data_IF_033013848014
#
_entry.id   IF_033013848014
#
_cell.length_a   1.000
_cell.length_b   1.000
_cell.length_c   1.000
_cell.angle_alpha   90.00
_cell.angle_beta   90.00
_cell.angle_gamma   90.00
#
_symmetry.space_group_name_H-M   'P 1'
#
loop_
_entity.id
_entity.type
_entity.pdbx_description
1 polymer ?
#
# COMPACT_ATOMS: atom_id res chain seq x y z
N UNK A 1 3.31 54.67 -5.93
CA UNK A 1 2.29 53.90 -4.65
C UNK A 1 2.68 52.56 -5.69
N UNK A 2 4.06 51.65 -5.25
CA UNK A 2 4.73 50.27 -5.32
C UNK A 2 3.52 49.27 -5.05
N UNK A 3 2.94 49.02 -5.95
CA UNK A 3 1.75 47.35 -5.56
C UNK A 3 3.00 45.98 -4.84
N UNK A 4 2.61 46.20 -3.47
CA UNK A 4 2.72 45.07 -2.92
C UNK A 4 2.89 43.75 -3.79
N UNK A 5 3.94 43.29 -4.64
CA UNK A 5 3.63 41.85 -5.06
C UNK A 5 3.54 41.11 -4.20
N UNK A 6 2.38 39.85 -4.06
CA UNK A 6 1.93 38.73 -2.99
C UNK A 6 3.23 38.25 -3.56
N UNK A 7 4.33 37.85 -2.17
CA UNK A 7 5.39 37.52 -2.18
C UNK A 7 4.83 36.03 -2.90
N UNK A 8 5.25 35.30 -3.67
CA UNK A 8 5.43 34.08 -4.96
C UNK A 8 5.09 32.48 -3.78
N UNK A 9 4.59 32.22 -3.22
CA UNK A 9 4.52 31.16 -2.34
C UNK A 9 4.80 30.06 -3.18
N UNK A 10 5.95 29.41 -2.99
CA UNK A 10 6.82 28.13 -3.38
C UNK A 10 6.81 26.92 -2.88
N UNK A 11 7.67 25.65 -3.05
CA UNK A 11 7.51 24.55 -1.86
C UNK A 11 8.34 24.85 -1.17
N UNK A 12 9.54 25.90 -1.52
CA UNK A 12 10.70 25.92 -0.19
C UNK A 12 10.18 26.94 0.70
N UNK A 13 9.09 27.45 0.51
CA UNK A 13 8.38 28.40 1.40
C UNK A 13 7.44 28.07 2.23
N UNK A 14 6.98 27.07 2.44
CA UNK A 14 5.81 26.11 3.22
C UNK A 14 6.68 25.72 4.27
N UNK A 15 5.45 26.06 5.35
CA UNK A 15 5.28 25.44 6.56
C UNK A 15 5.41 24.09 6.64
N UNK A 16 6.01 22.94 6.46
CA UNK A 16 6.22 21.45 6.72
C UNK A 16 5.36 20.69 7.77
N UNK A 17 5.66 21.81 8.85
CA UNK A 17 4.73 21.26 9.93
C UNK A 17 3.25 21.23 10.10
N UNK A 18 2.66 22.05 9.11
CA UNK A 18 1.07 21.94 8.69
C UNK A 18 0.93 20.84 7.48
N UNK A 19 -0.46 20.51 7.62
CA UNK A 19 -0.72 19.40 6.41
C UNK A 19 -0.75 20.04 5.54
N UNK A 20 -0.68 19.38 4.52
CA UNK A 20 -0.43 19.59 2.58
C UNK A 20 -1.97 20.41 2.70
N UNK A 21 -2.92 19.89 3.17
CA UNK A 21 -4.44 20.54 2.49
C UNK A 21 -4.10 21.77 2.77
N UNK A 22 -3.59 22.61 4.05
CA UNK A 22 -3.37 24.18 4.35
C UNK A 22 -2.44 25.20 2.97
N UNK A 23 -2.17 24.15 2.57
CA UNK A 23 -1.30 24.93 1.78
C UNK A 23 -0.88 24.65 0.17
N UNK A 24 -1.15 23.89 0.43
CA UNK A 24 -1.46 22.66 -1.14
C UNK A 24 -1.66 24.08 -2.46
N UNK A 25 -3.19 24.29 -1.88
CA UNK A 25 -3.81 25.36 -3.03
C UNK A 25 -3.25 26.91 -3.12
N UNK A 26 -2.21 26.81 -2.03
CA UNK A 26 -1.46 28.50 -1.71
C UNK A 26 -0.45 28.19 -3.11
N UNK A 27 0.66 27.18 -3.45
CA UNK A 27 1.32 27.22 -4.45
C UNK A 27 1.15 27.88 -5.73
N UNK A 28 1.91 28.55 -6.15
CA UNK A 28 2.16 28.97 -7.36
C UNK A 28 1.97 27.95 -8.39
N UNK A 29 2.61 27.09 -8.29
CA UNK A 29 2.75 25.58 -9.21
C UNK A 29 2.22 24.51 -8.91
N UNK A 30 1.08 24.58 -8.47
CA UNK A 30 -0.01 23.83 -7.37
C UNK A 30 -0.37 22.87 -8.89
N UNK A 31 -1.03 23.39 -9.71
CA UNK A 31 -1.55 22.65 -10.96
C UNK A 31 -0.12 21.84 -12.08
N UNK A 32 0.89 22.02 -11.61
CA UNK A 32 1.92 21.50 -11.95
C UNK A 32 2.32 20.38 -11.34
N UNK A 33 1.97 19.94 -9.80
CA UNK A 33 2.17 19.07 -9.04
C UNK A 33 1.52 17.87 -8.67
N UNK A 34 1.71 17.31 -8.13
CA UNK A 34 1.10 15.31 -8.42
C UNK A 34 1.48 14.75 -6.78
N UNK A 35 0.29 14.26 -6.32
CA UNK A 35 0.70 13.31 -5.34
C UNK A 35 1.39 11.94 -5.35
N UNK A 36 2.67 11.73 -5.17
CA UNK A 36 3.41 10.69 -5.44
C UNK A 36 3.07 9.31 -4.36
N UNK A 37 2.26 8.85 -5.03
CA UNK A 37 2.33 7.22 -4.56
C UNK A 37 3.49 6.61 -4.04
N UNK A 38 4.24 6.57 -2.75
CA UNK A 38 5.32 5.85 -2.34
C UNK A 38 5.50 5.21 -1.43
N UNK A 39 6.17 4.07 -1.23
CA UNK A 39 6.33 3.48 -0.19
C UNK A 39 7.64 1.88 -0.43
N UNK A 40 8.27 1.57 0.62
CA UNK A 40 9.34 0.70 0.00
C UNK A 40 9.45 -0.59 1.15
N UNK A 41 7.97 -0.57 2.44
CA UNK A 41 8.24 -1.92 2.70
C UNK A 41 7.45 -3.29 1.94
N UNK A 42 8.33 -4.04 1.17
CA UNK A 42 7.95 -5.32 1.01
C UNK A 42 8.97 -6.11 1.20
N UNK A 43 8.43 -7.18 0.45
CA UNK A 43 9.36 -8.70 0.39
C UNK A 43 9.18 -9.55 -0.78
N UNK A 44 10.18 -9.26 -1.34
CA UNK A 44 10.36 -10.33 -2.81
C UNK A 44 10.94 -11.41 -2.65
N UNK A 45 11.61 -11.39 -1.89
CA UNK A 45 12.43 -12.79 -1.75
C UNK A 45 11.64 -14.13 -1.84
N UNK A 46 10.56 -14.90 -1.96
CA UNK A 46 10.36 -15.75 -2.31
C UNK A 46 10.03 -15.93 -4.11
N UNK A 47 10.46 -14.67 -4.62
CA UNK A 47 10.61 -14.96 -6.36
C UNK A 47 11.77 -15.61 -6.21
N UNK A 48 13.31 -15.34 -5.60
CA UNK A 48 14.36 -16.33 -5.87
C UNK A 48 14.20 -18.04 -5.51
N UNK A 49 13.59 -18.17 -5.07
CA UNK A 49 12.84 -20.04 -5.84
C UNK A 49 12.06 -20.30 -6.74
N UNK A 50 11.89 -19.36 -7.45
CA UNK A 50 11.16 -19.68 -9.00
C UNK A 50 12.22 -20.04 -9.52
N UNK A 51 12.06 -21.23 -10.27
CA UNK A 51 12.71 -21.67 -11.49
C UNK A 51 13.31 -20.64 -12.77
N UNK A 52 14.62 -20.91 -13.08
CA UNK A 52 14.63 -20.15 -14.29
C UNK A 52 14.25 -19.80 -15.49
N UNK A 53 13.80 -19.06 -16.12
CA UNK A 53 12.86 -19.05 -17.37
C UNK A 53 13.84 -20.27 -18.58
N UNK A 54 12.83 -20.35 -19.83
CA UNK A 54 14.29 -21.01 -20.57
C UNK A 54 14.48 -20.20 -21.55
N UNK A 55 14.43 -18.52 -21.86
CA UNK A 55 14.80 -17.60 -22.23
C UNK A 55 16.39 -16.96 -21.19
N UNK A 56 16.54 -17.45 -20.53
CA UNK A 56 18.02 -16.49 -19.28
C UNK A 56 19.27 -17.34 -20.21
N UNK A 57 20.11 -15.97 -20.19
CA UNK A 57 22.00 -16.37 -20.04
C UNK A 57 22.25 -17.34 -18.72
N UNK A 58 22.89 -17.93 -19.43
CA UNK A 58 24.00 -18.60 -17.88
C UNK A 58 24.37 -17.88 -17.04
N UNK A 59 24.59 -16.44 -17.41
CA UNK A 59 24.86 -15.44 -16.46
C UNK A 59 23.92 -15.40 -15.42
N UNK A 60 22.54 -14.98 -15.75
CA UNK A 60 21.28 -14.84 -15.00
C UNK A 60 21.34 -16.04 -14.11
N UNK A 61 20.97 -16.92 -14.88
CA UNK A 61 20.98 -18.33 -14.56
C UNK A 61 22.10 -18.58 -13.09
N UNK A 62 23.08 -18.38 -13.28
CA UNK A 62 24.14 -18.58 -12.01
C UNK A 62 23.91 -17.21 -11.03
N UNK A 63 23.62 -16.40 -11.49
CA UNK A 63 23.49 -15.01 -10.52
C UNK A 63 21.83 -15.15 -10.01
N UNK A 64 21.02 -15.80 -10.57
CA UNK A 64 19.59 -16.63 -9.56
C UNK A 64 20.13 -17.64 -8.48
N UNK A 65 21.03 -18.75 -8.86
CA UNK A 65 21.17 -19.71 -8.14
C UNK A 65 21.71 -19.05 -7.04
N UNK A 66 22.97 -18.08 -7.06
CA UNK A 66 23.53 -17.53 -5.94
C UNK A 66 22.76 -16.30 -4.88
N UNK A 67 21.64 -15.96 -5.88
CA UNK A 67 20.53 -15.33 -4.86
C UNK A 67 19.82 -16.20 -4.43
N UNK A 68 19.28 -17.10 -4.73
CA UNK A 68 18.42 -18.18 -4.06
C UNK A 68 19.24 -19.09 -2.98
N UNK A 69 20.75 -19.45 -3.19
CA UNK A 69 21.58 -19.63 -1.47
C UNK A 69 21.74 -18.43 -0.92
N UNK A 70 22.00 -17.18 -0.84
CA UNK A 70 22.32 -16.01 -0.15
C UNK A 70 20.63 -15.88 0.60
N UNK A 71 19.29 -15.94 0.14
CA UNK A 71 18.11 -15.70 0.37
C UNK A 71 18.08 -17.09 1.65
N UNK A 72 18.27 -18.33 1.34
CA UNK A 72 18.24 -19.61 2.11
C UNK A 72 19.32 -18.73 3.41
N UNK A 73 20.41 -18.88 3.34
CA UNK A 73 21.36 -18.56 4.50
C UNK A 73 20.66 -17.52 5.35
N UNK A 74 20.11 -15.98 4.71
CA UNK A 74 19.03 -15.12 5.57
C UNK A 74 18.19 -15.60 6.14
N UNK A 75 17.66 -16.61 5.63
CA UNK A 75 15.80 -17.05 6.25
C UNK A 75 16.54 -18.06 7.21
N UNK A 76 17.74 -18.34 7.04
CA UNK A 76 18.23 -19.74 8.46
C UNK A 76 18.63 -18.52 9.29
N UNK A 77 19.06 -17.76 9.12
CA UNK A 77 19.60 -16.64 10.36
C UNK A 77 18.39 -15.90 11.25
N UNK A 78 17.12 -15.47 9.89
CA UNK A 78 16.15 -14.82 10.30
C UNK A 78 15.13 -15.93 11.17
N UNK A 79 15.08 -16.85 10.84
CA UNK A 79 13.75 -17.82 11.48
C UNK A 79 14.81 -18.98 12.46
N UNK A 80 16.19 -19.10 12.09
CA UNK A 80 16.47 -20.47 12.94
C UNK A 80 16.72 -21.61 12.53
N UNK A 81 18.22 -22.15 12.84
CA UNK A 81 18.82 -23.16 12.11
C UNK A 81 17.21 -24.66 12.60
N UNK A 82 16.34 -24.60 13.67
CA UNK A 82 16.15 -25.34 13.68
C UNK A 82 14.59 -25.52 12.90
N UNK A 83 14.18 -26.54 12.18
CA UNK A 83 12.92 -26.89 11.26
C UNK A 83 13.04 -25.74 9.91
N UNK A 84 14.58 -25.46 9.73
CA UNK A 84 14.83 -24.66 8.69
C UNK A 84 14.24 -24.76 7.15
N UNK A 85 14.42 -26.20 6.59
CA UNK A 85 14.09 -26.65 5.49
C UNK A 85 12.11 -26.44 5.41
N UNK A 86 11.19 -26.44 7.08
CA UNK A 86 10.34 -26.22 7.04
C UNK A 86 10.10 -24.73 7.05
N UNK A 87 11.05 -24.19 7.21
CA UNK A 87 10.66 -22.31 7.62
C UNK A 87 10.69 -21.97 5.68
N UNK A 88 11.63 -22.40 5.21
CA UNK A 88 11.60 -21.76 3.70
C UNK A 88 10.48 -22.42 3.28
N UNK A 89 10.22 -23.70 3.17
CA UNK A 89 8.91 -24.19 2.60
C UNK A 89 7.52 -23.50 3.05
N UNK A 90 7.46 -22.96 3.75
CA UNK A 90 6.44 -22.00 4.70
C UNK A 90 6.32 -20.26 4.13
N UNK A 91 7.64 -19.74 3.88
CA UNK A 91 7.95 -18.67 3.80
C UNK A 91 7.91 -18.38 1.72
N UNK A 92 8.36 -20.04 1.51
CA UNK A 92 7.93 -19.96 -0.42
C UNK A 92 5.98 -19.71 -0.30
N UNK A 93 5.49 -20.58 0.38
CA UNK A 93 3.91 -20.75 0.35
C UNK A 93 3.48 -19.38 0.65
N UNK A 94 3.60 -18.86 1.49
CA UNK A 94 2.92 -17.79 1.62
C UNK A 94 3.61 -16.33 0.43
N UNK A 95 4.32 -16.43 0.17
CA UNK A 95 4.60 -15.99 -1.54
C UNK A 95 5.05 -14.15 -0.69
N UNK A 96 5.02 -13.52 -1.77
CA UNK A 96 5.49 -12.11 -1.33
C UNK A 96 4.95 -11.02 -0.66
N UNK A 97 5.28 -10.51 0.22
CA UNK A 97 4.49 -9.37 1.18
C UNK A 97 4.20 -7.85 0.36
N UNK A 98 2.80 -7.38 0.15
CA UNK A 98 2.46 -6.24 -0.58
C UNK A 98 2.79 -5.51 -0.43
N UNK A 99 2.42 -4.56 -1.30
CA UNK A 99 2.57 -3.18 -0.66
C UNK A 99 2.15 -2.64 0.13
N UNK A 100 1.42 -2.14 1.34
CA UNK A 100 0.59 -0.96 2.03
C UNK A 100 1.31 0.74 2.26
N UNK A 101 0.12 1.52 1.41
CA UNK A 101 0.24 2.76 1.87
C UNK A 101 0.60 3.17 3.62
N UNK A 102 -0.24 2.18 4.35
CA UNK A 102 -0.53 2.52 5.54
C UNK A 102 0.54 1.65 6.45
N UNK A 103 1.71 2.76 7.36
CA UNK A 103 2.56 1.55 7.85
C UNK A 103 2.01 0.55 9.08
N UNK A 104 0.81 0.63 9.56
CA UNK A 104 0.24 -0.78 10.80
C UNK A 104 -0.09 -1.72 9.87
N UNK A 105 -0.37 -1.60 8.53
CA UNK A 105 -0.62 -2.87 7.88
C UNK A 105 0.25 -3.90 7.92
N UNK A 106 1.41 -2.83 7.03
CA UNK A 106 2.89 -3.45 7.23
C UNK A 106 3.25 -4.06 8.15
N UNK A 107 3.45 -3.42 9.01
CA UNK A 107 3.68 -4.02 10.48
C UNK A 107 3.02 -5.71 11.14
N UNK A 108 1.60 -5.14 11.05
CA UNK A 108 0.85 -6.45 11.68
C UNK A 108 1.02 -8.02 10.58
N UNK A 109 0.93 -7.56 9.38
CA UNK A 109 1.16 -8.45 8.62
C UNK A 109 2.41 -9.07 8.09
N UNK A 110 3.21 -8.15 8.70
CA UNK A 110 4.58 -9.40 9.18
C UNK A 110 4.70 -10.32 10.23
N UNK A 111 4.29 -9.64 11.31
CA UNK A 111 4.05 -10.29 12.67
C UNK A 111 2.90 -11.88 11.90
N UNK A 112 2.39 -11.55 11.23
CA UNK A 112 1.01 -12.29 10.74
C UNK A 112 1.90 -14.08 10.21
N UNK A 113 2.61 -13.13 8.71
CA UNK A 113 3.44 -13.78 7.85
C UNK A 113 4.53 -14.70 8.57
N UNK A 114 5.39 -14.27 9.62
CA UNK A 114 6.53 -14.75 10.96
C UNK A 114 5.99 -15.57 11.27
N UNK A 115 4.85 -15.62 11.94
CA UNK A 115 3.65 -16.92 12.75
C UNK A 115 3.88 -17.85 12.14
N UNK A 116 3.57 -17.69 11.03
CA UNK A 116 3.03 -19.16 9.88
C UNK A 116 4.43 -19.34 8.95
N UNK A 117 5.52 -18.61 9.31
CA UNK A 117 6.48 -19.15 8.83
C UNK A 117 7.21 -19.94 9.76
N UNK A 118 7.37 -19.78 10.38
CA UNK A 118 7.44 -20.87 12.03
C UNK A 118 6.67 -21.35 12.34
N UNK A 119 5.72 -22.24 11.94
CA UNK A 119 4.79 -23.23 12.31
C UNK A 119 4.01 -22.57 13.41
N UNK A 120 3.25 -21.58 13.76
CA UNK A 120 2.91 -21.09 14.47
C UNK A 120 1.21 -20.54 14.11
N UNK A 121 0.94 -21.67 12.77
CA UNK A 121 -0.24 -21.43 12.05
C UNK A 121 -1.43 -21.11 12.83
N UNK A 122 -2.15 -21.20 13.90
CA UNK A 122 -3.01 -20.39 14.71
C UNK A 122 -2.60 -19.24 14.98
N UNK A 123 -1.75 -18.54 15.47
CA UNK A 123 -1.49 -17.08 16.01
C UNK A 123 -1.59 -16.67 14.07
N UNK A 124 -1.27 -17.29 13.15
CA UNK A 124 -0.83 -16.52 11.63
C UNK A 124 -3.00 -16.43 11.44
N UNK A 125 -3.18 -17.84 12.08
CA UNK A 125 -4.89 -17.56 10.85
C UNK A 125 -5.31 -16.68 11.83
N UNK A 126 -5.56 -16.47 13.16
CA UNK A 126 -6.11 -15.27 13.82
C UNK A 126 -6.01 -14.20 13.53
N UNK A 127 -4.44 -14.29 13.90
CA UNK A 127 -3.47 -12.91 13.50
C UNK A 127 -4.04 -12.25 12.06
N UNK A 128 -4.34 -12.79 11.10
CA UNK A 128 -5.27 -12.23 9.72
C UNK A 128 -6.22 -11.87 10.07
N UNK A 129 -7.06 -12.25 10.56
CA UNK A 129 -8.52 -12.33 10.82
C UNK A 129 -9.06 -11.35 11.26
N UNK A 130 -8.14 -11.11 12.41
CA UNK A 130 -7.86 -9.54 13.21
C UNK A 130 -7.40 -8.55 12.72
N UNK A 131 -6.44 -8.51 11.86
CA UNK A 131 -6.19 -7.63 10.70
C UNK A 131 -6.78 -7.34 10.03
N UNK A 132 -7.69 -8.19 9.51
CA UNK A 132 -8.89 -7.84 8.47
C UNK A 132 -10.18 -7.06 9.15
N UNK A 133 -10.13 -7.66 10.12
CA UNK A 133 -10.95 -7.04 11.38
C UNK A 133 -11.08 -5.37 11.60
N UNK A 134 -9.28 -5.31 11.79
CA UNK A 134 -9.13 -4.17 12.33
C UNK A 134 -9.29 -3.26 10.98
N UNK A 135 -9.37 -3.20 9.74
CA UNK A 135 -8.76 -2.72 8.15
C UNK A 135 -10.50 -2.44 8.31
N UNK A 136 -11.14 -3.29 7.88
CA UNK A 136 -13.07 -3.02 8.66
C UNK A 136 -13.29 -1.57 8.86
N UNK A 137 -12.95 -2.19 10.65
CA UNK A 137 -13.72 -1.15 11.24
C UNK A 137 -12.45 0.03 10.99
N UNK A 138 -11.19 0.31 10.93
CA UNK A 138 -10.86 1.85 10.72
C UNK A 138 -11.61 2.20 9.49
N UNK A 139 -11.90 1.74 8.42
CA UNK A 139 -12.31 2.27 6.95
C UNK A 139 -13.67 2.91 7.46
N UNK A 140 -14.73 2.12 8.45
CA UNK A 140 -15.74 2.77 8.51
C UNK A 140 -15.59 3.70 9.48
N UNK A 141 -14.71 3.91 10.57
CA UNK A 141 -14.90 4.82 11.38
C UNK A 141 -14.35 6.01 10.62
N UNK A 142 -13.40 6.26 9.60
CA UNK A 142 -12.61 7.06 9.03
C UNK A 142 -13.80 7.57 8.31
N UNK A 143 -14.33 6.71 7.16
CA UNK A 143 -15.38 7.21 6.51
C UNK A 143 -16.48 7.62 6.04
N UNK A 144 -17.33 7.17 7.42
CA UNK A 144 -18.50 7.48 8.02
C UNK A 144 -19.17 8.70 7.65
N UNK A 145 -18.21 9.59 7.85
CA UNK A 145 -18.77 10.93 7.83
C UNK A 145 -19.27 11.57 6.51
N UNK A 146 -18.05 11.13 6.04
CA UNK A 146 -18.51 11.42 4.35
C UNK A 146 -19.64 11.02 3.83
N UNK A 147 -20.48 10.35 4.23
CA UNK A 147 -21.88 9.27 3.89
C UNK A 147 -22.58 9.56 4.97
N UNK A 148 -22.94 10.45 5.69
CA UNK A 148 -24.24 10.70 6.65
C UNK A 148 -25.50 11.12 6.20
N UNK A 149 -25.38 11.07 4.75
CA UNK A 149 -27.10 11.40 3.96
C UNK A 149 -27.31 9.94 3.44
N UNK A 150 -26.57 8.76 3.42
CA UNK A 150 -26.45 7.60 2.53
C UNK A 150 -27.41 6.93 3.79
N UNK A 151 -28.38 5.95 3.64
CA UNK A 151 -28.99 4.78 4.05
C UNK A 151 -28.64 3.81 5.10
N UNK A 152 -27.56 3.61 4.36
CA UNK A 152 -26.06 2.31 4.69
C UNK A 152 -25.64 3.34 5.97
N UNK A 153 -25.35 4.64 6.43
CA UNK A 153 -25.03 5.08 7.56
C UNK A 153 -25.64 4.46 8.86
N UNK A 154 -26.85 4.11 8.94
CA UNK A 154 -27.46 4.25 10.13
C UNK A 154 -27.11 2.82 10.42
N UNK A 155 -26.63 2.33 9.45
CA UNK A 155 -26.49 0.51 9.56
C UNK A 155 -24.97 0.58 10.53
N UNK A 156 -24.03 1.41 10.23
CA UNK A 156 -22.79 1.68 11.35
C UNK A 156 -22.37 2.84 12.14
N UNK A 157 -23.29 3.83 12.49
CA UNK A 157 -22.76 4.97 13.03
C UNK A 157 -22.62 4.56 14.49
N UNK A 158 -23.05 3.28 15.31
CA UNK A 158 -22.92 2.89 16.60
C UNK A 158 -21.79 1.94 16.42
N UNK A 159 -20.78 2.23 17.78
CA UNK A 159 -19.98 0.64 17.60
C UNK A 159 -20.12 -0.56 16.99
N UNK A 160 -21.13 -0.57 18.17
CA UNK A 160 -21.71 -2.36 18.06
C UNK A 160 -22.11 -2.86 17.01
N UNK A 161 -22.39 -2.23 16.02
CA UNK A 161 -22.54 -2.68 14.25
C UNK A 161 -21.45 -3.22 14.02
N UNK A 162 -20.48 -3.56 14.12
CA UNK A 162 -18.68 -3.83 13.53
C UNK A 162 -18.38 -5.39 13.86
N UNK A 163 -19.32 -6.08 14.95
CA UNK A 163 -18.62 -7.50 15.35
C UNK A 163 -19.16 -8.33 14.42
N UNK A 164 -20.56 -7.71 13.41
CA UNK A 164 -20.75 -8.54 12.52
C UNK A 164 -20.36 -8.18 10.37
N UNK A 165 -19.24 -8.70 10.11
CA UNK A 165 -18.47 -8.22 9.19
C UNK A 165 -18.95 -8.17 8.11
N UNK A 166 -20.20 -8.63 8.11
CA UNK A 166 -21.09 -8.79 6.51
C UNK A 166 -21.34 -7.24 6.52
N UNK A 167 -21.84 -6.45 7.63
CA UNK A 167 -22.47 -5.28 8.02
C UNK A 167 -21.21 -3.98 7.26
N UNK A 168 -20.15 -3.72 7.89
CA UNK A 168 -19.19 -2.71 7.12
C UNK A 168 -18.89 -3.66 6.02
N UNK A 169 -18.38 -4.85 5.42
CA UNK A 169 -17.87 -4.87 4.24
C UNK A 169 -19.08 -4.80 2.93
N UNK A 170 -20.88 -4.68 3.42
CA UNK A 170 -21.89 -4.38 2.50
C UNK A 170 -22.08 -2.91 2.37
N UNK A 171 -21.57 -2.34 3.36
CA UNK A 171 -21.46 -0.78 4.00
C UNK A 171 -20.45 -0.17 2.88
N UNK A 172 -19.22 -0.77 3.02
CA UNK A 172 -18.14 0.06 2.33
C UNK A 172 -18.20 -0.82 0.21
N UNK A 173 -18.91 -1.81 -0.08
CA UNK A 173 -19.07 -1.59 -0.96
C UNK A 173 -20.51 -1.04 -1.75
N UNK A 174 -20.94 -0.59 -0.89
CA UNK A 174 -22.22 0.00 -1.19
C UNK A 174 -22.10 2.01 -1.56
N UNK A 175 -21.02 2.42 -0.52
CA UNK A 175 -20.45 3.11 -0.53
C UNK A 175 -19.31 3.31 -2.07
N UNK A 176 -19.07 2.11 -2.48
CA UNK A 176 -17.38 2.17 -3.79
C UNK A 176 -16.44 2.82 -3.02
N UNK A 177 -16.12 2.30 -1.54
CA UNK A 177 -15.21 2.68 -1.23
C UNK A 177 -14.38 1.17 -1.23
N UNK A 178 -14.87 0.20 -1.12
CA UNK A 178 -13.84 -1.25 -1.13
C UNK A 178 -14.13 -1.29 -3.07
N UNK A 179 -12.94 -1.73 -3.53
CA UNK A 179 -12.42 -2.45 -4.88
C UNK A 179 -13.24 -3.88 -4.86
N UNK A 180 -14.05 -4.11 -6.20
CA UNK A 180 -14.62 -5.67 -6.39
C UNK A 180 -13.69 -6.49 -5.81
N UNK A 181 -12.86 -6.88 -5.91
CA UNK A 181 -11.90 -7.74 -5.55
C UNK A 181 -11.43 -7.58 -3.99
N UNK A 182 -11.35 -6.54 -3.49
CA UNK A 182 -11.55 -6.55 -1.65
C UNK A 182 -12.47 -7.12 -1.04
N UNK A 183 -13.64 -6.61 -1.79
CA UNK A 183 -15.29 -7.23 -1.31
C UNK A 183 -14.93 -8.61 -1.43
N UNK A 184 -14.70 -9.48 -2.07
CA UNK A 184 -14.73 -10.95 -2.35
C UNK A 184 -13.51 -11.60 -1.30
N UNK A 185 -12.53 -11.11 -1.57
CA UNK A 185 -11.46 -11.19 -0.52
C UNK A 185 -11.52 -11.06 1.11
N UNK A 186 -12.09 -10.23 1.80
CA UNK A 186 -12.66 -9.55 2.54
C UNK A 186 -13.68 -10.70 3.59
N UNK A 187 -14.75 -11.42 2.32
CA UNK A 187 -15.85 -12.17 2.75
C UNK A 187 -15.18 -13.64 2.90
N UNK A 188 -13.91 -13.89 2.29
CA UNK A 188 -13.37 -15.37 2.79
C UNK A 188 -13.11 -15.13 3.49
N UNK A 189 -12.20 -14.32 3.89
CA UNK A 189 -11.34 -13.74 5.18
C UNK A 189 -12.50 -14.01 6.18
N UNK A 190 -13.46 -14.09 6.41
CA UNK A 190 -15.40 -13.32 7.47
C UNK A 190 -15.04 -15.33 7.59
N UNK A 191 -15.41 -15.56 6.43
CA UNK A 191 -15.72 -17.21 6.86
C UNK A 191 -14.60 -17.99 7.30
N UNK A 192 -13.17 -18.05 7.15
CA UNK A 192 -12.44 -18.44 7.88
C UNK A 192 -12.18 -17.96 9.23
N UNK A 193 -12.60 -16.26 9.89
CA UNK A 193 -13.08 -15.56 10.83
C UNK A 193 -13.68 -16.90 11.85
N UNK A 194 -15.12 -16.86 11.33
CA UNK A 194 -16.06 -17.79 11.86
C UNK A 194 -15.69 -19.19 11.93
N UNK A 195 -14.78 -19.54 11.12
CA UNK A 195 -14.62 -21.16 11.65
C UNK A 195 -13.37 -21.08 12.30
N UNK A 196 -12.57 -20.16 12.59
CA UNK A 196 -11.53 -20.83 13.34
C UNK A 196 -11.54 -19.81 14.73
N UNK A 197 -12.30 -18.92 15.38
CA UNK A 197 -12.89 -18.47 16.52
C UNK A 197 -13.95 -19.40 17.35
N UNK A 198 -14.61 -19.64 16.61
CA UNK A 198 -15.45 -20.56 17.30
C UNK A 198 -14.76 -21.91 17.62
N UNK A 199 -15.00 -22.92 18.49
CA UNK A 199 -14.29 -23.99 19.02
C UNK A 199 -15.00 -25.17 17.66
N UNK A 200 -14.18 -25.59 16.86
CA UNK A 200 -14.80 -26.52 16.41
C UNK A 200 -13.30 -27.37 15.95
N UNK A 201 -13.63 -29.06 16.33
CA UNK A 201 -12.02 -29.89 16.25
C UNK A 201 -12.03 -30.04 14.93
N UNK A 202 -12.64 -29.75 13.94
CA UNK A 202 -11.84 -29.47 12.71
C UNK A 202 -10.78 -28.89 12.44
N UNK A 203 -11.14 -27.39 13.47
CA UNK A 203 -9.82 -26.52 12.91
C UNK A 203 -8.20 -27.26 12.85
N UNK A 204 -8.20 -28.35 13.86
CA UNK A 204 -7.06 -28.73 14.25
C UNK A 204 -6.40 -29.91 12.62
N UNK A 205 -7.38 -29.73 11.74
CA UNK A 205 -6.71 -30.83 10.61
C UNK A 205 -6.61 -29.97 9.52
N UNK A 206 -7.21 -28.96 9.57
CA UNK A 206 -6.57 -27.63 8.77
C UNK A 206 -6.02 -26.65 8.49
N UNK A 207 -5.25 -26.62 9.90
CA UNK A 207 -4.67 -25.33 10.15
C UNK A 207 -4.09 -24.52 9.53
N UNK A 208 -3.05 -25.19 8.95
CA UNK A 208 -1.91 -24.95 7.87
C UNK A 208 -2.41 -24.24 6.80
N UNK A 209 -3.41 -24.99 6.27
CA UNK A 209 -4.21 -24.52 4.99
C UNK A 209 -4.91 -23.28 4.87
N UNK A 210 -5.86 -22.91 6.24
CA UNK A 210 -6.78 -22.24 6.34
C UNK A 210 -5.85 -20.94 6.97
N UNK A 211 -4.60 -21.36 7.39
CA UNK A 211 -3.75 -20.33 7.95
C UNK A 211 -3.09 -19.53 6.57
N UNK A 212 -2.87 -20.26 5.50
CA UNK A 212 -1.90 -19.92 4.32
C UNK A 212 -2.82 -19.20 4.01
N UNK A 213 -4.24 -19.55 3.65
CA UNK A 213 -5.75 -18.79 2.57
C UNK A 213 -6.16 -17.27 3.36
N UNK A 214 -5.73 -17.76 4.45
CA UNK A 214 -5.98 -16.35 5.57
C UNK A 214 -4.87 -15.18 5.14
N UNK A 215 -3.84 -15.81 4.95
CA UNK A 215 -2.69 -15.07 4.72
C UNK A 215 -2.64 -14.23 2.98
N UNK A 216 -3.11 -15.04 2.51
CA UNK A 216 -3.32 -15.05 0.50
C UNK A 216 -4.68 -13.64 0.99
N UNK A 217 -5.48 -14.15 1.41
CA UNK A 217 -6.74 -13.24 1.24
C UNK A 217 -6.06 -11.50 1.65
N UNK A 218 -5.56 -11.98 2.79
CA UNK A 218 -4.70 -10.67 3.40
C UNK A 218 -3.85 -9.72 2.51
N UNK A 219 -3.09 -10.59 1.76
CA UNK A 219 -2.23 -9.88 0.73
C UNK A 219 -3.30 -9.50 0.06
N UNK A 220 -4.35 -9.65 -0.79
CA UNK A 220 -5.19 -10.01 -1.77
C UNK A 220 -5.90 -8.77 -1.24
N UNK A 221 -6.54 -7.90 -0.08
CA UNK A 221 -6.68 -7.19 0.29
C UNK A 221 -5.73 -5.75 0.37
N UNK A 222 -4.73 -6.06 1.62
CA UNK A 222 -4.14 -5.02 0.70
C UNK A 222 -3.36 -4.87 -0.32
N UNK A 223 -3.47 -5.47 -1.58
CA UNK A 223 -2.85 -4.90 -2.85
C UNK A 223 -4.17 -4.38 -3.87
N UNK A 224 -5.46 -5.25 -3.47
CA UNK A 224 -6.48 -4.27 -4.06
C UNK A 224 -6.70 -3.05 -3.18
N UNK A 225 -6.54 -2.90 -1.93
CA UNK A 225 -7.48 -1.58 -1.70
C UNK A 225 -6.19 -0.74 -1.18
N UNK A 226 -4.65 -1.04 -0.81
CA UNK A 226 -4.19 -0.10 -0.32
C UNK A 226 -2.73 -0.08 -0.68
N UNK A 227 -2.87 -0.74 -1.99
CA UNK A 227 -1.08 -0.88 -2.94
C UNK A 227 -0.70 1.13 -3.01
N UNK A 228 0.65 0.49 -2.71
CA UNK A 228 1.42 2.16 -3.68
C UNK A 228 1.76 1.72 -4.66
N UNK A 229 1.10 0.37 -5.82
CA UNK A 229 1.92 -0.05 -7.01
C UNK A 229 1.14 -0.24 -7.69
N UNK A 230 0.75 -0.57 -9.09
CA UNK A 230 0.00 -1.28 -10.08
C UNK A 230 -1.45 -0.30 -10.69
N UNK A 231 -2.16 -0.87 -11.41
CA UNK A 231 -3.32 -0.44 -11.68
C UNK A 231 -4.63 -0.16 -11.17
N UNK A 232 -4.58 1.27 -10.42
CA UNK A 232 -5.84 1.62 -9.76
C UNK A 232 -6.72 2.79 -10.40
N UNK A 233 -8.06 2.56 -9.87
CA UNK A 233 -8.66 3.89 -10.77
C UNK A 233 -8.09 5.29 -10.36
N UNK A 234 -7.38 5.44 -9.48
CA UNK A 234 -6.92 6.64 -8.67
C UNK A 234 -5.55 6.97 -9.26
N UNK A 235 -4.96 6.24 -9.92
CA UNK A 235 -3.51 6.20 -10.25
C UNK A 235 -3.77 7.13 -11.92
N UNK A 236 -2.37 7.96 -12.20
CA UNK A 236 -2.25 8.10 -13.16
C UNK A 236 -1.67 7.48 -14.42
N UNK A 237 -2.11 6.94 -15.80
CA UNK A 237 -1.38 5.89 -15.99
C UNK A 237 -0.32 6.56 -17.17
N UNK A 238 0.35 5.51 -17.52
CA UNK A 238 1.70 6.46 -18.59
C UNK A 238 2.87 7.20 -17.72
N UNK A 239 3.03 6.74 -16.31
CA UNK A 239 4.10 7.33 -15.90
C UNK A 239 5.18 6.38 -15.10
N UNK A 240 6.14 6.33 -15.28
CA UNK A 240 7.41 5.07 -15.63
C UNK A 240 7.72 4.25 -14.23
N UNK A 241 7.46 3.70 -13.34
CA UNK A 241 8.62 3.09 -12.00
C UNK A 241 7.99 4.12 -10.77
N UNK A 242 7.42 4.94 -11.53
CA UNK A 242 6.23 6.00 -10.32
C UNK A 242 5.02 6.45 -10.34
N UNK A 243 3.91 5.97 -9.65
CA UNK A 243 2.58 6.46 -9.15
C UNK A 243 2.25 7.67 -8.92
N UNK A 244 1.48 8.58 -9.35
CA UNK A 244 0.37 9.63 -9.09
C UNK A 244 -0.94 9.36 -8.90
N UNK A 245 -0.97 10.09 -7.94
CA UNK A 245 -2.81 10.26 -7.64
C UNK A 245 -3.35 10.61 -8.51
N UNK A 246 -4.46 11.26 -10.00
CA UNK A 246 -5.34 11.38 -10.71
C UNK A 246 -6.06 12.75 -9.56
N UNK A 247 -5.79 14.06 -10.27
CA UNK A 247 -6.61 14.72 -9.49
C UNK A 247 -7.96 14.78 -8.84
N UNK A 248 -8.47 14.54 -10.27
CA UNK A 248 -10.34 13.85 -9.60
C UNK A 248 -10.37 12.99 -8.66
N UNK A 249 -9.63 12.21 -7.96
CA UNK A 249 -9.74 11.33 -6.60
C UNK A 249 -9.25 11.82 -5.68
N UNK A 250 -8.21 13.03 -5.70
CA UNK A 250 -8.15 13.89 -4.64
C UNK A 250 -8.76 14.28 -3.58
N UNK A 251 -10.39 14.51 -3.76
CA UNK A 251 -11.39 14.94 -2.87
C UNK A 251 -12.34 12.91 -2.95
N UNK A 252 -11.59 12.42 -2.94
CA UNK A 252 -12.30 10.99 -3.00
C UNK A 252 -12.23 10.49 -1.45
N UNK A 253 -13.34 10.47 -0.69
CA UNK A 253 -12.95 9.89 0.72
C UNK A 253 -11.97 9.39 1.14
N UNK A 254 -11.88 8.05 0.44
CA UNK A 254 -10.47 6.91 0.41
C UNK A 254 -9.09 7.37 0.29
N UNK A 255 -8.63 8.31 -0.87
CA UNK A 255 -8.00 8.88 -1.03
C UNK A 255 -7.42 9.68 -0.14
N UNK A 256 -8.57 10.75 0.14
CA UNK A 256 -8.05 11.85 0.86
C UNK A 256 -8.17 11.80 2.88
N UNK A 257 -8.42 10.51 2.75
CA UNK A 257 -7.84 10.10 4.30
C UNK A 257 -6.62 8.92 4.68
N UNK A 258 -6.47 8.44 3.16
CA UNK A 258 -5.44 7.10 3.67
C UNK A 258 -4.28 7.19 2.40
N UNK A 259 -4.43 8.30 1.24
CA UNK A 259 -3.20 8.40 0.53
C UNK A 259 -2.20 10.04 0.49
N UNK A 260 -3.34 10.44 0.64
CA UNK A 260 -2.56 11.81 0.93
C UNK A 260 -1.86 12.42 1.64
N UNK A 261 -2.73 12.13 2.77
CA UNK A 261 -1.20 12.09 4.18
C UNK A 261 -0.03 11.70 4.10
N UNK A 262 0.52 10.55 2.99
CA UNK A 262 1.68 9.87 3.48
C UNK A 262 2.24 10.29 1.80
N UNK A 263 1.43 10.73 0.55
CA UNK A 263 1.94 11.25 -0.43
C UNK A 263 2.52 12.29 -0.72
N UNK A 264 4.23 12.20 -0.93
CA UNK A 264 5.08 13.83 -1.21
C UNK A 264 3.96 14.75 -2.58
N UNK A 265 4.02 15.57 -2.35
CA UNK A 265 3.81 16.60 -3.27
C UNK A 265 4.60 17.14 -4.32
N UNK A 266 4.67 16.56 -5.66
CA UNK A 266 6.16 16.88 -6.00
C UNK A 266 5.91 17.39 -7.85
N UNK A 267 6.45 17.78 -8.34
CA UNK A 267 6.47 18.34 -9.84
C UNK A 267 7.02 16.82 -10.66
N UNK A 268 7.34 17.03 -12.26
CA UNK A 268 7.70 16.07 -12.92
C UNK A 268 9.07 15.45 -13.05
N UNK A 269 9.79 16.55 -12.35
CA UNK A 269 11.74 16.89 -12.27
C UNK A 269 11.87 16.15 -10.72
N UNK A 270 10.84 15.83 -10.53
CA UNK A 270 11.47 15.14 -8.78
C UNK A 270 12.72 14.24 -8.59
N UNK A 271 13.36 14.19 -7.98
CA UNK A 271 13.95 12.82 -7.49
C UNK A 271 14.08 12.57 -5.87
N UNK A 272 14.71 11.36 -5.82
CA UNK A 272 14.95 10.46 -4.89
C UNK A 272 15.74 10.44 -4.79
N UNK A 273 16.44 10.17 -3.07
CA UNK A 273 17.74 9.81 -2.91
C UNK A 273 17.90 9.41 -1.43
N UNK A 274 18.62 8.83 -0.94
CA UNK A 274 19.19 7.45 0.02
C UNK A 274 20.04 8.30 1.12
N UNK A 275 20.64 9.02 0.95
CA UNK A 275 21.95 9.72 1.29
C UNK A 275 21.99 9.92 3.20
N UNK A 276 20.48 10.54 2.98
CA UNK A 276 20.68 10.55 4.58
C UNK A 276 19.20 9.85 4.66
N UNK A 277 18.92 8.91 4.39
CA UNK A 277 17.58 8.31 4.28
C UNK A 277 16.54 9.19 3.27
N UNK A 278 15.68 8.06 3.41
CA UNK A 278 14.57 8.64 1.95
C UNK A 278 14.25 9.98 2.43
N UNK A 279 14.45 10.59 1.06
CA UNK A 279 14.45 12.38 1.01
C UNK A 279 13.86 12.42 -0.93
N UNK A 280 12.92 13.57 -1.04
CA UNK A 280 12.71 13.66 -2.11
C UNK A 280 13.09 15.01 -2.47
N UNK A 281 13.74 15.04 -3.23
CA UNK A 281 14.71 16.58 -4.12
C UNK A 281 12.99 16.91 -5.29
N UNK A 282 13.08 18.51 -5.14
CA UNK A 282 11.79 18.92 -6.04
C UNK A 282 11.95 20.48 -6.57
N UNK A 283 12.02 20.75 -7.79
CA UNK A 283 12.27 21.68 -7.90
C UNK A 283 11.29 22.93 -7.46
N UNK A 284 12.10 24.53 -6.83
CA UNK A 284 11.33 25.18 -6.20
C UNK A 284 10.40 25.75 -6.67
N UNK A 285 10.13 26.16 -8.12
CA UNK A 285 9.19 26.67 -8.76
C UNK A 285 9.18 26.11 -10.01
N UNK A 286 7.63 25.62 -10.52
CA UNK A 286 7.58 24.92 -12.25
C UNK A 286 6.93 25.76 -12.96
N UNK A 287 6.76 27.11 -12.70
CA UNK A 287 5.95 28.34 -13.43
C UNK A 287 4.28 28.01 -13.23
N UNK A 288 3.87 29.39 -13.86
CA UNK A 288 2.43 28.92 -13.66
C UNK A 288 1.42 28.36 -14.74
N UNK A 289 0.44 27.96 -14.33
CA UNK A 289 -0.87 27.20 -14.91
C UNK A 289 -1.03 25.89 -14.48
N UNK A 290 -1.60 24.46 -15.03
CA UNK A 290 -2.69 23.95 -15.34
C UNK A 290 -2.29 22.68 -15.90
N UNK A 291 -1.80 21.45 -15.52
CA UNK A 291 -1.61 20.37 -16.37
C UNK A 291 -2.65 19.43 -16.10
N UNK A 292 -3.58 19.14 -16.52
CA UNK A 292 -4.13 17.69 -16.95
C UNK A 292 -3.35 17.02 -16.81
N UNK A 293 -3.48 15.46 -16.39
CA UNK A 293 -2.79 14.38 -15.55
C UNK A 293 -2.20 13.59 -17.01
N UNK A 294 -3.03 13.85 -18.25
CA UNK A 294 -2.29 13.57 -19.28
C UNK A 294 -1.04 14.33 -19.48
N UNK A 295 -0.71 15.49 -19.71
CA UNK A 295 0.01 16.22 -19.65
C UNK A 295 1.30 16.41 -18.92
N UNK A 296 1.17 16.02 -17.32
CA UNK A 296 1.76 15.45 -16.37
C UNK A 296 2.41 14.55 -16.62
N UNK A 297 2.02 13.24 -16.96
CA UNK A 297 2.37 12.18 -17.62
C UNK A 297 2.96 12.06 -18.83
N UNK A 298 3.60 13.02 -20.00
CA UNK A 298 4.04 13.58 -21.31
C UNK A 298 5.16 14.04 -20.28
N UNK A 299 5.10 15.13 -19.85
CA UNK A 299 6.44 15.43 -19.42
C UNK A 299 6.95 14.76 -18.35
N UNK A 300 6.31 13.90 -17.35
CA UNK A 300 7.34 13.25 -16.60
C UNK A 300 7.94 11.90 -17.28
N UNK A 301 7.61 11.36 -18.68
CA UNK A 301 7.70 10.42 -19.17
C UNK A 301 9.17 10.91 -20.52
N UNK A 302 8.87 11.95 -20.47
CA UNK A 302 9.96 12.88 -21.57
C UNK A 302 11.37 13.71 -21.03
N UNK A 303 11.26 13.36 -19.66
CA UNK A 303 11.91 13.84 -19.04
C UNK A 303 14.28 13.40 -18.91
N UNK A 304 14.54 14.30 -18.79
CA UNK A 304 16.64 13.53 -19.12
C UNK A 304 16.67 14.12 -17.76
N UNK A 305 18.21 13.46 -17.19
CA UNK A 305 18.90 13.30 -16.35
C UNK A 305 18.87 15.07 -15.64
N UNK A 306 19.55 15.61 -16.87
CA UNK A 306 19.47 17.31 -16.53
C UNK A 306 18.62 17.94 -15.97
N UNK A 307 17.23 17.77 -16.30
CA UNK A 307 15.85 18.01 -15.78
C UNK A 307 15.80 17.93 -14.64
N UNK A 308 16.31 16.89 -13.69
CA UNK A 308 16.30 16.32 -12.54
C UNK A 308 16.81 17.43 -11.84
N UNK A 309 15.49 17.22 -10.35
CA UNK A 309 16.01 18.35 -8.79
C UNK A 309 17.03 17.55 -8.49
N UNK A 310 18.19 18.48 -8.25
CA UNK A 310 19.37 18.01 -7.61
C UNK A 310 19.81 17.69 -5.70
N UNK A 311 19.78 17.06 -5.51
CA UNK A 311 20.24 17.46 -3.81
C UNK A 311 20.97 18.77 -3.38
N UNK A 312 20.66 19.39 -3.21
CA UNK A 312 20.77 20.64 -2.64
C UNK A 312 22.19 20.80 -1.32
#
# INVERSE_FOLDING_TARGET
MVTNSSERITISTIDWSKPVVEWKSTLADFGRRRHLSYTMDFDSRAHVFDEPGEGWTEEAKRLHMENRERTKIGLVREFGEIFSEKNIENFVAIGTKPFSVLAYHNHFFDQVRRAFVIGAYYPALVGACALGERILNHLVLDLRDFYKSTPEYRKVFRKGSFDNWQVPIDTLEAWNVLQPKAVTEFRALMELRHRSIHFNVGTYATLKEDALSAIHHMREIIDQQFTAFGDRPWFITGTRGHLFIKREWEENPFIKTYYLPSCPFVGPYFAISFDQGLQFHDHHDYGDGHWSDDEFAAVFEARSLDQLAKAE
#
